data_IF_026804938662
#
_entry.id   IF_026804938662
#
_cell.length_a   1.000
_cell.length_b   1.000
_cell.length_c   1.000
_cell.angle_alpha   90.00
_cell.angle_beta   90.00
_cell.angle_gamma   90.00
#
_symmetry.space_group_name_H-M   'P 1'
#
loop_
_entity.id
_entity.type
_entity.pdbx_description
1 polymer ?
#
# COMPACT_ATOMS: atom_id res chain seq x y z
N UNK A 1 42.92 5.99 100.43
CA UNK A 1 42.56 4.74 100.46
C UNK A 1 41.15 4.93 99.35
N UNK A 2 40.73 4.81 98.18
CA UNK A 2 40.09 3.88 97.32
C UNK A 2 40.47 3.48 96.05
N UNK A 3 39.93 1.89 96.13
CA UNK A 3 40.18 1.11 94.96
C UNK A 3 39.39 2.02 94.12
N UNK A 4 40.16 1.67 92.41
CA UNK A 4 40.53 1.75 91.38
C UNK A 4 39.50 0.68 90.50
N UNK A 5 38.65 0.87 90.20
CA UNK A 5 37.47 0.24 88.65
C UNK A 5 38.18 -0.14 87.62
N UNK A 6 38.57 -1.11 86.87
CA UNK A 6 39.07 -1.28 86.07
C UNK A 6 37.71 -2.28 84.58
N UNK A 7 37.56 -1.36 84.03
CA UNK A 7 36.25 -1.77 82.89
C UNK A 7 37.28 -2.18 81.41
N UNK A 8 37.08 -3.43 81.01
CA UNK A 8 37.59 -4.15 80.22
C UNK A 8 36.45 -3.44 79.12
N UNK A 9 36.73 -2.88 78.08
CA UNK A 9 36.02 -2.89 76.99
C UNK A 9 35.88 -3.88 75.56
N UNK A 10 35.50 -4.23 75.21
CA UNK A 10 35.49 -5.89 74.45
C UNK A 10 34.51 -5.17 73.25
N UNK A 11 35.60 -4.39 71.95
CA UNK A 11 35.17 -3.75 70.74
C UNK A 11 34.47 -5.03 70.25
N UNK A 12 33.63 -5.46 69.53
CA UNK A 12 32.63 -6.15 68.77
C UNK A 12 32.80 -5.43 67.64
N UNK A 13 33.72 -5.94 66.53
CA UNK A 13 33.89 -5.48 65.23
C UNK A 13 33.08 -6.42 64.52
N UNK A 14 31.50 -5.56 64.40
CA UNK A 14 30.52 -6.55 63.59
C UNK A 14 31.09 -5.77 61.52
N UNK A 15 31.71 -7.01 60.76
CA UNK A 15 32.04 -6.99 59.37
C UNK A 15 30.48 -6.94 58.56
N UNK A 16 30.14 -6.29 58.72
CA UNK A 16 29.04 -6.03 57.04
C UNK A 16 29.71 -6.28 56.22
N UNK A 17 29.57 -7.92 55.83
CA UNK A 17 29.59 -8.01 54.17
C UNK A 17 28.45 -7.48 53.16
N UNK A 18 28.37 -5.98 52.52
CA UNK A 18 27.75 -5.71 51.85
C UNK A 18 27.42 -6.75 50.53
N UNK A 19 26.93 -7.51 50.44
CA UNK A 19 26.74 -7.95 49.34
C UNK A 19 25.95 -7.08 48.08
N UNK A 20 26.93 -6.82 46.74
CA UNK A 20 26.75 -6.14 46.20
C UNK A 20 25.83 -7.14 45.11
N UNK A 21 24.56 -6.63 44.75
CA UNK A 21 23.56 -7.48 43.91
C UNK A 21 24.03 -6.79 42.88
N UNK A 22 25.00 -7.14 41.72
CA UNK A 22 24.52 -6.36 40.07
C UNK A 22 23.73 -7.32 39.61
N UNK A 23 22.92 -6.13 39.39
CA UNK A 23 21.90 -6.35 38.89
C UNK A 23 22.14 -6.52 37.62
N UNK A 24 22.10 -7.91 37.13
CA UNK A 24 21.94 -8.15 35.09
C UNK A 24 21.12 -6.92 34.63
N UNK A 25 21.84 -6.22 34.09
CA UNK A 25 20.94 -5.52 33.29
C UNK A 25 20.36 -6.19 32.52
N UNK A 26 19.26 -5.93 31.97
CA UNK A 26 18.56 -7.12 30.89
C UNK A 26 19.29 -7.14 29.57
N UNK A 27 19.11 -8.36 29.20
CA UNK A 27 19.85 -8.55 27.92
C UNK A 27 19.70 -7.95 26.83
N UNK A 28 20.07 -7.31 26.12
CA UNK A 28 19.51 -6.35 24.91
C UNK A 28 18.87 -7.23 24.19
N UNK A 29 17.37 -6.81 23.73
CA UNK A 29 16.02 -7.30 23.35
C UNK A 29 17.40 -7.80 21.65
N UNK A 30 16.85 -8.89 21.00
CA UNK A 30 17.63 -8.96 19.99
C UNK A 30 16.94 -7.94 18.52
N UNK A 31 17.75 -7.04 18.22
CA UNK A 31 17.25 -6.26 17.29
C UNK A 31 17.15 -7.31 15.90
N UNK A 32 15.73 -7.22 15.83
CA UNK A 32 15.24 -8.00 14.48
C UNK A 32 15.91 -7.82 13.72
N UNK A 33 16.54 -8.17 12.59
CA UNK A 33 16.64 -7.88 11.29
C UNK A 33 16.01 -7.45 10.12
N UNK A 34 16.36 -6.70 9.65
CA UNK A 34 15.04 -6.23 8.37
C UNK A 34 14.42 -7.29 8.08
N UNK A 35 15.47 -8.35 7.49
CA UNK A 35 14.79 -9.20 6.68
C UNK A 35 13.82 -10.02 7.59
N UNK A 36 13.87 -10.34 8.68
CA UNK A 36 12.58 -10.96 9.34
C UNK A 36 11.76 -10.23 9.23
N UNK A 37 11.60 -9.14 9.85
CA UNK A 37 10.61 -8.03 9.62
C UNK A 37 9.60 -8.50 8.12
N UNK A 38 10.47 -8.42 7.21
CA UNK A 38 9.70 -8.01 5.84
C UNK A 38 9.16 -9.23 5.37
N UNK A 39 9.93 -10.83 5.87
CA UNK A 39 9.25 -11.88 6.02
C UNK A 39 8.03 -12.33 6.38
N UNK A 40 7.93 -11.68 7.86
CA UNK A 40 6.98 -11.67 8.56
C UNK A 40 5.67 -11.31 7.65
N UNK A 41 6.14 -10.22 7.49
CA UNK A 41 5.29 -8.92 6.84
C UNK A 41 4.65 -9.78 5.49
N UNK A 42 5.72 -10.65 4.46
CA UNK A 42 5.19 -11.12 3.48
C UNK A 42 4.06 -11.96 3.85
N UNK A 43 4.04 -12.73 4.96
CA UNK A 43 3.11 -13.77 5.22
C UNK A 43 1.64 -13.14 5.24
N UNK A 44 1.71 -11.56 6.33
CA UNK A 44 0.63 -11.07 6.50
C UNK A 44 0.29 -10.87 5.12
N UNK A 45 0.62 -9.81 4.19
CA UNK A 45 0.48 -9.78 2.77
C UNK A 45 -0.55 -10.76 2.15
N UNK A 46 0.32 -11.97 2.24
CA UNK A 46 -0.82 -13.00 2.01
C UNK A 46 -2.24 -13.38 2.62
N UNK A 47 -2.05 -13.78 3.94
CA UNK A 47 -3.44 -13.53 4.65
C UNK A 47 -4.59 -12.14 4.33
N UNK A 48 -3.93 -11.10 4.28
CA UNK A 48 -4.63 -9.80 3.38
C UNK A 48 -5.16 -10.37 2.12
N UNK A 49 -4.90 -10.86 1.35
CA UNK A 49 -4.90 -11.04 -0.42
C UNK A 49 -6.23 -11.94 -0.11
N UNK A 50 -6.00 -13.00 0.30
CA UNK A 50 -6.63 -14.15 0.48
C UNK A 50 -8.27 -13.90 1.57
N UNK A 51 -8.38 -13.07 2.50
CA UNK A 51 -9.56 -12.40 2.91
C UNK A 51 -9.85 -11.02 2.73
N UNK A 52 -9.34 -10.75 1.91
CA UNK A 52 -9.59 -9.57 1.46
C UNK A 52 -10.50 -9.87 0.24
N UNK A 53 -10.26 -10.87 -0.80
CA UNK A 53 -10.88 -11.37 -2.18
C UNK A 53 -12.33 -11.59 -1.56
N UNK A 54 -12.73 -11.51 -0.55
CA UNK A 54 -14.20 -11.92 -0.26
C UNK A 54 -14.74 -11.09 0.70
N UNK A 55 -14.53 -9.75 0.28
CA UNK A 55 -15.33 -8.71 0.88
C UNK A 55 -15.75 -7.56 -0.05
N UNK A 56 -16.87 -6.97 0.37
CA UNK A 56 -17.42 -5.82 -0.21
C UNK A 56 -17.56 -4.32 0.97
N UNK A 57 -17.17 -3.54 -0.27
CA UNK A 57 -17.00 -2.04 0.69
C UNK A 57 -17.65 -1.37 -0.46
N UNK A 58 -17.88 -0.24 0.42
CA UNK A 58 -17.83 1.44 -0.13
C UNK A 58 -16.84 2.30 -0.66
N UNK A 59 -16.87 2.44 -1.78
CA UNK A 59 -15.44 3.07 -2.64
C UNK A 59 -16.11 4.75 -2.80
N UNK A 60 -15.57 5.61 -2.58
CA UNK A 60 -15.54 6.88 -3.02
C UNK A 60 -14.23 7.37 -3.92
N UNK A 61 -14.41 7.56 -5.06
CA UNK A 61 -13.07 8.07 -5.85
C UNK A 61 -13.25 9.48 -6.01
N UNK A 62 -12.31 10.54 -5.50
CA UNK A 62 -12.32 11.87 -5.61
C UNK A 62 -11.20 12.00 -6.73
N UNK A 63 -11.38 12.56 -7.73
CA UNK A 63 -10.38 13.01 -9.06
C UNK A 63 -10.56 14.37 -9.14
N UNK A 64 -9.06 15.50 -8.88
CA UNK A 64 -8.90 16.65 -8.88
C UNK A 64 -7.58 16.64 -9.62
N UNK A 65 -7.85 17.64 -11.05
CA UNK A 65 -6.96 18.01 -11.50
C UNK A 65 -6.48 19.63 -11.53
N UNK A 66 -5.22 20.08 -11.67
CA UNK A 66 -4.65 21.48 -10.81
C UNK A 66 -4.37 22.20 -11.95
N UNK A 67 -3.98 23.26 -11.93
CA UNK A 67 -3.65 24.41 -12.48
C UNK A 67 -1.96 24.61 -12.32
N UNK A 68 -1.73 25.32 -13.58
CA UNK A 68 -0.22 25.44 -13.73
C UNK A 68 0.15 26.35 -12.10
N UNK A 69 -0.82 26.73 -11.35
CA UNK A 69 -0.49 27.20 -9.65
C UNK A 69 -0.43 26.52 -8.73
N UNK A 70 -0.89 25.11 -9.11
CA UNK A 70 -1.01 23.66 -8.00
C UNK A 70 -2.75 24.15 -7.51
N UNK A 71 -3.71 25.05 -7.83
CA UNK A 71 -4.86 25.49 -7.22
C UNK A 71 -5.76 24.06 -8.24
N UNK A 72 -6.76 23.76 -7.17
CA UNK A 72 -7.65 22.36 -8.22
C UNK A 72 -8.60 23.25 -9.17
N UNK A 73 -8.27 22.72 -10.27
CA UNK A 73 -9.38 23.38 -11.28
C UNK A 73 -10.48 22.34 -11.41
N UNK A 74 -10.82 21.43 -11.62
CA UNK A 74 -11.86 19.91 -11.37
C UNK A 74 -11.76 19.68 -10.22
N UNK A 75 -12.99 18.96 -10.36
CA UNK A 75 -13.17 17.77 -9.12
C UNK A 75 -14.31 17.37 -9.11
N UNK A 76 -13.62 15.97 -9.28
CA UNK A 76 -15.07 14.77 -9.91
C UNK A 76 -15.44 13.54 -9.10
N UNK A 77 -16.41 13.39 -8.70
CA UNK A 77 -16.55 12.32 -7.56
C UNK A 77 -17.08 11.18 -8.41
N UNK A 78 -16.84 9.73 -7.89
CA UNK A 78 -17.66 8.80 -8.07
C UNK A 78 -17.96 7.96 -6.86
N UNK A 79 -18.49 7.68 -6.56
CA UNK A 79 -18.81 6.21 -5.69
C UNK A 79 -19.71 5.03 -6.12
N UNK A 80 -19.28 4.03 -5.24
CA UNK A 80 -19.53 2.52 -5.98
C UNK A 80 -19.55 2.06 -5.09
N UNK A 81 -19.80 0.74 -5.36
CA UNK A 81 -19.79 -0.77 -4.07
C UNK A 81 -18.72 -1.47 -5.13
N UNK A 82 -17.49 -1.56 -4.02
CA UNK A 82 -16.10 -2.43 -4.80
C UNK A 82 -16.49 -3.61 -4.15
N UNK A 83 -15.48 -4.85 -4.96
CA UNK A 83 -15.67 -6.16 -4.68
C UNK A 83 -14.56 -6.91 -5.72
N UNK A 84 -14.06 -7.52 -5.11
CA UNK A 84 -12.69 -8.35 -5.68
C UNK A 84 -13.68 -9.43 -6.49
N UNK A 85 -13.15 -8.97 -8.21
CA UNK A 85 -13.81 -10.47 -8.65
C UNK A 85 -12.59 -11.38 -8.70
N UNK A 86 -13.38 -12.85 -8.85
CA UNK A 86 -12.45 -13.97 -9.39
C UNK A 86 -12.64 -14.37 -10.73
N UNK A 87 -11.69 -14.06 -11.75
CA UNK A 87 -11.89 -14.35 -12.96
C UNK A 87 -11.75 -16.01 -13.38
N UNK A 88 -13.60 -16.20 -14.10
CA UNK A 88 -13.90 -17.42 -14.07
C UNK A 88 -13.31 -18.09 -15.15
N UNK A 89 -12.20 -17.88 -16.19
CA UNK A 89 -11.28 -18.33 -17.02
C UNK A 89 -9.80 -18.65 -16.38
N UNK A 90 -9.67 -18.24 -15.34
CA UNK A 90 -8.58 -18.60 -14.64
C UNK A 90 -8.33 -18.51 -13.13
N UNK A 91 -8.19 -19.71 -12.92
CA UNK A 91 -8.47 -20.24 -11.49
C UNK A 91 -6.89 -19.23 -10.68
N UNK A 92 -7.55 -18.81 -9.17
CA UNK A 92 -6.90 -17.61 -8.56
C UNK A 92 -6.47 -16.55 -9.28
N UNK A 93 -6.73 -15.94 -10.26
CA UNK A 93 -6.53 -14.58 -10.87
C UNK A 93 -7.73 -13.80 -10.60
N UNK A 94 -7.83 -12.44 -9.98
CA UNK A 94 -8.70 -11.61 -8.98
C UNK A 94 -8.38 -10.20 -9.92
N UNK A 95 -9.24 -9.45 -9.92
CA UNK A 95 -9.53 -8.06 -10.36
C UNK A 95 -10.37 -7.20 -9.43
N UNK A 96 -9.79 -5.81 -9.51
CA UNK A 96 -11.06 -4.96 -9.26
C UNK A 96 -12.27 -4.61 -9.69
N UNK A 97 -13.40 -4.84 -9.41
CA UNK A 97 -14.50 -4.62 -10.18
C UNK A 97 -15.47 -3.56 -8.95
N UNK A 98 -16.01 -2.45 -9.91
CA UNK A 98 -16.67 -1.27 -9.52
C UNK A 98 -17.82 -1.08 -9.75
N UNK A 99 -18.94 -1.21 -8.80
CA UNK A 99 -20.73 -1.39 -9.02
C UNK A 99 -20.52 0.35 -9.32
N UNK A 100 -20.54 1.21 -9.97
CA UNK A 100 -20.87 2.13 -9.54
C UNK A 100 -22.02 2.89 -9.70
N UNK A 101 -22.34 3.66 -8.65
CA UNK A 101 -24.11 4.08 -7.91
C UNK A 101 -23.95 5.41 -8.53
N UNK A 102 -23.34 6.51 -8.45
CA UNK A 102 -23.19 7.86 -8.32
C UNK A 102 -22.33 8.34 -9.29
N UNK A 103 -22.29 9.31 -9.60
CA UNK A 103 -21.33 10.34 -10.24
C UNK A 103 -21.45 11.80 -10.05
N UNK A 104 -21.00 12.51 -9.22
CA UNK A 104 -20.92 13.91 -8.46
C UNK A 104 -22.20 13.88 -7.94
N UNK A 105 -22.42 13.22 -7.06
CA UNK A 105 -24.27 13.21 -6.31
C UNK A 105 -24.72 12.75 -6.40
N UNK A 106 -24.51 12.51 -8.22
CA UNK A 106 -25.78 12.12 -8.53
C UNK A 106 -26.39 10.57 -8.89
N UNK A 107 -27.20 10.25 -8.54
CA UNK A 107 -27.50 8.75 -8.66
C UNK A 107 -27.65 8.21 -10.29
N UNK A 108 -27.10 7.12 -10.06
CA UNK A 108 -27.46 6.73 -11.74
C UNK A 108 -28.32 6.09 -11.71
N UNK A 109 -29.39 6.08 -12.86
CA UNK A 109 -30.71 5.23 -13.42
C UNK A 109 -29.99 3.68 -13.85
N UNK A 110 -30.75 3.20 -13.12
CA UNK A 110 -30.96 1.70 -13.68
C UNK A 110 -29.32 1.02 -12.99
N UNK A 111 -28.52 1.04 -12.16
CA UNK A 111 -27.46 1.19 -12.05
C UNK A 111 -27.18 -0.62 -11.63
N UNK A 112 -28.07 -1.00 -10.55
CA UNK A 112 -28.05 -2.92 -10.23
C UNK A 112 -28.76 -3.25 -11.98
N UNK A 113 -29.64 -2.83 -13.15
CA UNK A 113 -30.01 -3.57 -13.93
C UNK A 113 -28.67 -3.63 -14.84
N UNK A 114 -28.08 -2.57 -14.81
CA UNK A 114 -26.82 -2.52 -15.61
C UNK A 114 -25.84 -3.46 -14.99
N UNK A 115 -25.31 -3.64 -13.39
CA UNK A 115 -24.40 -4.68 -13.28
C UNK A 115 -24.87 -5.96 -13.40
N UNK A 116 -25.94 -6.36 -13.43
CA UNK A 116 -26.39 -7.63 -13.61
C UNK A 116 -26.22 -8.30 -15.15
N UNK A 117 -26.60 -7.11 -16.00
CA UNK A 117 -26.50 -7.60 -17.20
C UNK A 117 -25.28 -7.37 -18.09
N UNK A 118 -24.31 -6.17 -17.60
CA UNK A 118 -22.65 -6.98 -17.21
C UNK A 118 -22.02 -8.51 -17.03
N UNK A 119 -22.61 -8.67 -15.47
CA UNK A 119 -22.18 -10.27 -15.53
C UNK A 119 -22.72 -11.25 -16.23
N UNK A 120 -23.82 -11.08 -16.90
CA UNK A 120 -24.39 -12.07 -17.46
C UNK A 120 -23.96 -12.51 -19.13
N UNK A 121 -23.14 -11.33 -19.05
CA UNK A 121 -21.95 -11.17 -20.24
C UNK A 121 -20.68 -11.52 -19.74
N UNK A 122 -20.20 -11.22 -19.17
CA UNK A 122 -18.85 -11.49 -18.89
C UNK A 122 -18.19 -12.89 -18.28
N UNK A 123 -19.27 -13.41 -17.67
CA UNK A 123 -18.83 -14.78 -17.50
C UNK A 123 -19.20 -15.58 -18.63
N UNK A 124 -19.24 -14.91 -20.05
CA UNK A 124 -19.64 -15.94 -20.95
C UNK A 124 -18.30 -15.60 -21.86
N UNK A 125 -17.31 -14.57 -21.73
CA UNK A 125 -16.03 -14.14 -22.06
C UNK A 125 -14.97 -14.94 -22.27
N UNK A 126 -14.66 -15.38 -23.76
CA UNK A 126 -14.10 -16.60 -24.57
C UNK A 126 -12.28 -17.08 -23.42
N UNK A 127 -12.01 -15.84 -23.15
CA UNK A 127 -10.72 -16.09 -22.29
C UNK A 127 -10.43 -15.45 -21.78
N UNK A 128 -9.44 -15.33 -20.31
CA UNK A 128 -9.36 -14.36 -19.16
C UNK A 128 -8.95 -13.31 -19.45
N UNK A 129 -8.30 -12.83 -20.39
CA UNK A 129 -8.27 -11.23 -21.25
C UNK A 129 -9.52 -10.57 -21.30
N UNK A 130 -9.56 -11.13 -22.15
CA UNK A 130 -11.14 -10.72 -22.63
C UNK A 130 -12.02 -10.37 -21.23
N UNK A 131 -12.26 -11.22 -20.35
CA UNK A 131 -12.79 -11.11 -18.92
C UNK A 131 -12.40 -9.78 -18.16
N UNK A 132 -10.75 -10.04 -18.00
CA UNK A 132 -10.19 -9.09 -17.11
C UNK A 132 -10.56 -7.27 -17.78
N UNK A 133 -10.24 -7.34 -19.40
CA UNK A 133 -10.54 -5.63 -20.14
C UNK A 133 -11.92 -5.63 -19.81
N UNK A 134 -13.05 -6.49 -19.71
CA UNK A 134 -14.37 -5.61 -19.93
C UNK A 134 -14.92 -5.39 -18.40
N UNK A 135 -14.00 -6.49 -16.95
CA UNK A 135 -14.16 -5.83 -16.04
C UNK A 135 -13.76 -4.51 -16.05
N UNK A 136 -11.82 -4.28 -16.30
CA UNK A 136 -11.41 -2.90 -16.33
C UNK A 136 -12.34 -2.07 -17.27
N UNK A 137 -13.03 -1.85 -18.13
CA UNK A 137 -13.58 -1.20 -18.72
C UNK A 137 -14.73 -0.49 -18.27
N UNK A 138 -15.33 -1.40 -17.40
CA UNK A 138 -16.73 -1.32 -16.84
C UNK A 138 -16.48 -0.58 -15.13
N UNK A 139 -15.32 -1.06 -14.42
CA UNK A 139 -14.69 -0.62 -13.54
C UNK A 139 -14.75 0.80 -13.51
N UNK A 140 -13.99 1.24 -14.85
CA UNK A 140 -13.25 2.37 -14.83
C UNK A 140 -14.09 3.58 -15.55
N UNK A 141 -15.44 3.05 -15.95
CA UNK A 141 -15.96 3.77 -17.18
C UNK A 141 -16.55 5.29 -16.64
N UNK A 142 -16.44 5.36 -15.52
CA UNK A 142 -16.72 7.37 -14.98
C UNK A 142 -15.55 7.84 -15.02
N UNK A 143 -14.50 6.90 -14.43
CA UNK A 143 -12.80 7.42 -14.33
C UNK A 143 -12.64 8.58 -15.30
N UNK A 144 -11.99 9.77 -14.99
CA UNK A 144 -12.03 11.15 -15.43
C UNK A 144 -11.03 12.26 -14.70
N UNK A 145 -9.86 12.08 -15.33
CA UNK A 145 -9.53 12.10 -16.30
C UNK A 145 -7.76 10.84 -16.95
N UNK A 146 -7.89 10.33 -15.66
CA UNK A 146 -6.74 9.44 -15.20
C UNK A 146 -7.73 8.03 -14.80
N UNK A 147 -7.56 6.76 -15.33
CA UNK A 147 -8.33 5.46 -15.16
C UNK A 147 -7.13 4.76 -14.39
N UNK A 148 -7.41 4.57 -13.12
CA UNK A 148 -6.10 3.95 -12.03
C UNK A 148 -7.14 2.19 -11.11
N UNK A 149 -6.56 1.19 -12.01
CA UNK A 149 -6.96 0.11 -10.89
C UNK A 149 -5.93 -1.04 -9.75
N UNK A 150 -6.52 -1.70 -9.41
CA UNK A 150 -5.71 -2.77 -8.60
C UNK A 150 -4.91 -2.27 -7.60
N UNK A 151 -4.97 -0.73 -7.44
CA UNK A 151 -4.14 -0.31 -5.85
C UNK A 151 -4.67 -1.09 -5.12
N UNK A 152 -5.47 -1.82 -4.31
CA UNK A 152 -5.81 -2.57 -3.37
C UNK A 152 -5.34 -3.66 -3.23
N UNK A 153 -4.87 -4.37 -4.48
CA UNK A 153 -4.41 -5.29 -4.59
C UNK A 153 -2.69 -5.83 -4.58
N UNK A 154 -2.44 -4.83 -4.58
CA UNK A 154 -0.66 -4.27 -4.76
C UNK A 154 -0.11 -3.49 -3.89
N UNK A 155 -0.55 -3.85 -2.14
CA UNK A 155 0.52 -3.49 -1.59
C UNK A 155 1.47 -3.89 -1.56
N UNK A 156 2.69 -3.46 -0.88
CA UNK A 156 3.62 -3.69 -0.26
C UNK A 156 4.68 -4.86 -1.55
N UNK A 157 4.38 -4.00 -2.59
CA UNK A 157 5.27 -4.25 -4.04
C UNK A 157 6.37 -4.80 -4.04
N UNK A 158 6.99 -3.78 -3.37
CA UNK A 158 8.36 -4.15 -3.32
C UNK A 158 8.98 -5.53 -2.69
N UNK A 159 8.34 -6.46 -1.91
CA UNK A 159 8.06 -7.33 -1.47
C UNK A 159 7.64 -8.10 -2.00
N UNK A 160 7.31 -7.85 -3.43
CA UNK A 160 6.62 -9.19 -4.58
C UNK A 160 8.02 -9.95 -5.00
N UNK A 161 7.79 -11.47 -5.54
CA UNK A 161 9.28 -12.19 -5.02
C UNK A 161 10.00 -11.60 -6.64
N UNK A 162 8.93 -11.02 -7.43
CA UNK A 162 10.24 -10.85 -8.29
C UNK A 162 10.91 -9.74 -8.70
N UNK A 163 10.25 -8.85 -7.81
CA UNK A 163 10.77 -7.27 -7.27
C UNK A 163 11.57 -6.81 -6.44
N UNK A 164 11.41 -8.01 -4.71
CA UNK A 164 12.14 -7.75 -3.85
C UNK A 164 13.58 -7.91 -3.85
N UNK A 165 14.05 -8.41 -5.04
CA UNK A 165 16.08 -8.36 -5.61
C UNK A 165 16.28 -7.28 -5.55
N UNK A 166 15.56 -6.34 -6.33
CA UNK A 166 15.85 -5.14 -7.46
C UNK A 166 15.99 -4.09 -6.16
N UNK A 167 15.94 -4.07 -4.83
CA UNK A 167 15.24 -3.30 -3.93
C UNK A 167 16.31 -3.64 -2.66
N UNK A 168 17.03 -2.28 -2.11
CA UNK A 168 17.28 -2.13 -0.65
C UNK A 168 16.57 -1.99 -0.13
N UNK A 169 16.45 -2.24 1.36
CA UNK A 169 15.97 -2.07 2.58
C UNK A 169 16.74 -1.61 3.80
N UNK A 170 16.08 -0.85 4.52
CA UNK A 170 16.44 -0.21 5.46
C UNK A 170 16.06 0.14 7.04
N UNK A 171 15.56 -0.45 7.77
CA UNK A 171 14.81 -0.50 9.04
C UNK A 171 15.67 1.34 9.75
N UNK A 172 14.55 2.18 9.52
CA UNK A 172 14.69 3.53 10.43
C UNK A 172 14.55 3.55 11.74
N UNK A 173 13.51 2.50 12.34
CA UNK A 173 13.75 2.91 13.80
C UNK A 173 12.07 2.26 14.01
N UNK A 174 11.74 2.65 15.15
CA UNK A 174 10.19 2.47 15.62
C UNK A 174 9.47 3.34 16.16
N UNK A 175 7.93 3.64 15.73
CA UNK A 175 7.57 5.01 15.66
C UNK A 175 6.27 4.48 16.14
N UNK A 176 5.32 5.27 16.83
CA UNK A 176 3.62 5.09 17.18
C UNK A 176 3.20 5.65 15.97
N UNK A 177 2.13 5.05 15.75
CA UNK A 177 1.19 5.62 14.48
C UNK A 177 -0.63 4.86 14.81
N UNK A 178 -1.25 5.42 14.64
CA UNK A 178 -2.33 5.67 14.60
C UNK A 178 -2.65 4.59 16.10
N UNK A 179 -2.16 4.87 17.43
CA UNK A 179 -2.12 4.22 18.44
C UNK A 179 -1.02 3.23 18.73
N UNK A 180 -0.47 2.36 17.61
CA UNK A 180 0.12 1.17 17.70
C UNK A 180 1.79 1.35 16.95
N UNK A 181 2.36 0.56 17.70
CA UNK A 181 4.10 0.72 17.63
C UNK A 181 4.39 -0.31 16.26
N UNK A 182 4.76 0.92 15.53
CA UNK A 182 5.07 0.10 13.97
C UNK A 182 7.05 0.52 13.32
N UNK A 183 7.16 -0.43 12.66
CA UNK A 183 8.54 -0.34 12.16
C UNK A 183 8.56 0.01 10.99
N UNK A 184 9.46 1.27 11.12
CA UNK A 184 9.41 2.00 9.74
C UNK A 184 10.78 1.95 8.83
N UNK A 185 10.26 0.93 7.74
CA UNK A 185 11.66 0.73 7.01
C UNK A 185 11.41 1.20 5.91
N UNK A 186 12.25 2.26 5.49
CA UNK A 186 12.56 2.50 4.15
C UNK A 186 12.79 2.03 2.79
N UNK A 187 12.33 1.91 1.56
CA UNK A 187 13.06 0.61 0.51
C UNK A 187 13.27 1.61 -0.44
N UNK A 188 14.63 1.26 -1.58
CA UNK A 188 14.42 2.27 -2.64
C UNK A 188 15.22 1.39 -3.68
N UNK A 189 14.78 1.15 -5.05
CA UNK A 189 15.59 0.47 -6.27
C UNK A 189 16.32 0.70 -6.89
N UNK A 190 17.40 -0.34 -6.92
CA UNK A 190 18.96 0.11 -6.78
C UNK A 190 19.12 -0.30 -8.69
N UNK A 191 17.97 -1.15 -9.35
CA UNK A 191 18.40 -0.91 -10.62
C UNK A 191 16.94 -1.02 -11.12
N UNK A 192 17.08 -0.51 -12.68
CA UNK A 192 16.11 -0.92 -13.49
C UNK A 192 15.37 -1.68 -13.98
N UNK A 193 14.01 -2.00 -13.76
CA UNK A 193 13.06 -3.40 -14.10
C UNK A 193 12.18 -3.37 -15.42
N UNK A 194 12.21 -4.25 -16.59
CA UNK A 194 11.27 -4.59 -16.96
C UNK A 194 9.74 -4.59 -16.57
N UNK A 195 9.77 -4.89 -15.53
CA UNK A 195 8.13 -5.24 -14.86
C UNK A 195 8.03 -3.72 -13.90
N UNK A 196 8.67 -3.01 -13.87
CA UNK A 196 8.09 -1.39 -13.37
C UNK A 196 9.05 -0.35 -14.86
N UNK A 197 7.60 -0.18 -15.29
CA UNK A 197 7.72 0.62 -17.13
C UNK A 197 7.18 2.37 -16.67
N UNK A 198 7.26 3.06 -17.29
CA UNK A 198 6.65 4.38 -17.90
C UNK A 198 6.35 4.50 -19.03
N UNK A 199 4.89 4.61 -19.56
CA UNK A 199 4.58 4.94 -20.78
C UNK A 199 4.34 3.60 -22.02
N UNK A 200 4.89 2.26 -21.35
CA UNK A 200 4.82 0.80 -21.82
C UNK A 200 3.66 0.79 -22.21
N UNK A 201 3.49 0.55 -23.84
CA UNK A 201 2.50 0.08 -24.66
C UNK A 201 2.48 -2.19 -24.66
N UNK A 202 3.66 -2.35 -23.57
CA UNK A 202 3.77 -4.15 -23.63
C UNK A 202 2.68 -4.40 -22.86
N UNK A 203 1.77 -5.18 -23.20
CA UNK A 203 0.72 -6.45 -22.61
C UNK A 203 2.53 -7.56 -22.30
N UNK A 204 2.19 -7.16 -20.73
CA UNK A 204 3.28 -8.66 -20.15
C UNK A 204 2.81 -9.70 -19.66
N UNK A 205 2.30 -10.79 -20.35
CA UNK A 205 1.76 -11.86 -19.72
C UNK A 205 2.49 -12.93 -18.94
N UNK A 206 2.06 -12.94 -17.84
CA UNK A 206 2.23 -13.96 -16.92
C UNK A 206 2.09 -13.70 -15.70
N UNK A 207 2.59 -14.87 -14.87
CA UNK A 207 2.21 -14.70 -13.43
C UNK A 207 3.26 -13.34 -12.36
N UNK A 208 3.83 -12.72 -13.13
CA UNK A 208 4.59 -11.34 -12.82
C UNK A 208 4.20 -10.51 -12.34
N UNK A 209 4.28 -9.57 -11.78
CA UNK A 209 3.84 -8.40 -10.75
C UNK A 209 3.86 -7.44 -11.76
N UNK A 210 3.72 -7.02 -12.69
CA UNK A 210 4.19 -5.57 -13.69
C UNK A 210 3.33 -4.07 -13.25
N UNK A 211 4.07 -3.23 -12.89
CA UNK A 211 3.64 -1.61 -12.73
C UNK A 211 4.01 -0.89 -13.93
N UNK A 212 2.83 -0.19 -14.91
CA UNK A 212 2.88 0.65 -15.55
C UNK A 212 2.61 1.85 -15.42
N UNK A 213 3.62 3.29 -15.61
CA UNK A 213 2.80 4.54 -14.94
C UNK A 213 2.69 5.53 -16.15
N UNK A 214 1.28 5.67 -16.66
CA UNK A 214 1.60 6.93 -17.52
C UNK A 214 2.03 8.55 -16.57
N UNK A 215 3.21 8.89 -17.49
CA UNK A 215 2.99 10.27 -17.55
C UNK A 215 3.31 11.04 -18.92
N UNK A 216 2.89 12.37 -18.42
CA UNK A 216 2.89 13.28 -19.02
C UNK A 216 4.44 14.02 -18.78
N UNK A 217 5.13 13.93 -20.22
CA UNK A 217 6.49 14.29 -20.44
C UNK A 217 6.78 15.37 -21.84
N UNK A 218 6.85 16.58 -21.78
CA UNK A 218 6.93 17.70 -23.04
C UNK A 218 8.33 16.95 -23.16
N UNK A 219 8.56 16.40 -24.34
CA UNK A 219 9.81 15.49 -25.23
C UNK A 219 9.67 14.18 -24.93
N UNK A 220 11.19 13.45 -25.72
CA UNK A 220 11.09 12.24 -25.22
C UNK A 220 12.18 11.67 -23.96
N UNK A 221 11.92 12.15 -23.59
CA UNK A 221 13.25 12.21 -22.40
C UNK A 221 13.64 10.66 -22.44
N UNK A 222 14.81 10.13 -22.28
CA UNK A 222 15.21 8.81 -21.80
C UNK A 222 14.95 9.23 -19.84
N UNK A 223 13.81 8.36 -19.61
CA UNK A 223 13.35 8.17 -18.18
C UNK A 223 14.21 7.39 -17.49
N UNK A 224 15.36 7.27 -16.37
CA UNK A 224 15.68 6.20 -15.55
C UNK A 224 14.40 6.18 -14.99
N UNK A 225 13.61 5.75 -14.77
CA UNK A 225 12.22 5.23 -13.64
C UNK A 225 13.24 4.46 -12.54
N UNK A 226 12.46 4.97 -11.37
CA UNK A 226 13.05 4.32 -10.04
C UNK A 226 11.99 4.24 -9.12
N UNK A 227 11.46 3.46 -8.49
CA UNK A 227 10.59 3.22 -7.07
C UNK A 227 11.47 3.34 -5.39
N UNK A 228 10.73 4.11 -4.86
CA UNK A 228 11.05 4.10 -3.81
C UNK A 228 9.85 4.75 -2.52
N UNK A 229 10.09 4.09 -1.39
CA UNK A 229 8.85 4.13 -0.60
C UNK A 229 9.31 4.38 0.82
N UNK A 230 8.37 3.79 1.85
CA UNK A 230 8.73 3.28 3.39
C UNK A 230 7.31 2.59 3.69
N UNK A 231 7.57 1.30 4.51
CA UNK A 231 6.51 0.97 5.18
C UNK A 231 6.52 1.10 6.44
N UNK A 232 5.14 1.48 6.80
CA UNK A 232 4.87 1.59 8.46
C UNK A 232 4.51 0.13 8.75
N UNK A 233 4.94 -1.01 9.14
CA UNK A 233 4.79 -2.40 9.96
C UNK A 233 4.78 -2.20 11.15
N UNK A 234 3.55 -3.41 11.79
CA UNK A 234 2.75 -3.14 12.87
C UNK A 234 3.78 -4.23 13.89
N UNK A 235 4.57 -3.58 14.58
CA UNK A 235 5.57 -4.01 15.44
C UNK A 235 5.38 -5.44 15.97
N UNK A 236 4.00 -5.83 16.82
CA UNK A 236 3.61 -7.20 17.30
C UNK A 236 2.81 -8.04 16.01
N UNK A 237 2.39 -7.19 15.09
CA UNK A 237 1.55 -8.28 14.03
C UNK A 237 2.12 -8.53 12.72
N UNK A 238 3.26 -7.48 12.62
CA UNK A 238 3.70 -7.54 11.07
C UNK A 238 2.83 -7.23 10.29
N UNK A 239 1.72 -6.74 10.18
CA UNK A 239 0.79 -6.01 9.48
C UNK A 239 1.08 -4.77 8.86
N UNK A 240 0.77 -4.60 7.40
CA UNK A 240 0.96 -3.25 6.82
C UNK A 240 0.28 -2.19 7.24
N UNK A 241 0.47 -1.14 7.91
CA UNK A 241 -0.27 0.38 8.66
C UNK A 241 -0.43 1.27 7.63
N UNK A 242 0.45 1.29 6.60
CA UNK A 242 0.79 2.45 5.97
C UNK A 242 2.02 2.06 5.06
N UNK A 243 1.87 2.66 3.84
CA UNK A 243 2.65 2.36 2.53
C UNK A 243 2.85 4.17 1.69
N UNK A 244 4.03 4.15 1.36
CA UNK A 244 4.20 5.55 0.87
C UNK A 244 4.93 5.10 -0.16
N UNK A 245 4.64 5.43 -1.61
CA UNK A 245 5.64 5.08 -2.72
C UNK A 245 5.63 6.18 -3.62
N UNK A 246 6.48 5.96 -4.21
CA UNK A 246 7.00 7.26 -5.40
C UNK A 246 7.77 6.44 -6.38
N UNK A 247 7.65 7.17 -7.65
CA UNK A 247 7.76 6.78 -8.37
C UNK A 247 8.72 8.24 -9.02
N UNK A 248 10.16 7.86 -9.57
CA UNK A 248 10.94 9.29 -9.38
C UNK A 248 11.61 8.77 -10.85
N UNK A 249 11.88 9.41 -11.93
CA UNK A 249 12.45 9.97 -12.77
C UNK A 249 13.94 10.88 -12.58
N UNK A 250 15.37 10.46 -13.89
CA UNK A 250 15.83 11.57 -13.79
C UNK A 250 16.42 12.01 -15.42
N UNK A 251 15.97 12.47 -15.27
CA UNK A 251 16.16 13.17 -17.24
C UNK A 251 17.40 13.66 -17.11
N UNK A 252 17.95 13.53 -18.36
CA UNK A 252 19.59 14.30 -18.77
C UNK A 252 19.67 15.61 -18.35
N UNK A 253 20.72 15.94 -17.53
CA UNK A 253 20.85 17.40 -17.11
C UNK A 253 20.29 18.03 -15.92
N UNK A 254 19.86 16.74 -14.77
CA UNK A 254 19.03 17.40 -13.59
C UNK A 254 19.75 17.07 -12.59
N UNK A 255 19.65 17.74 -11.21
CA UNK A 255 20.73 17.62 -10.35
C UNK A 255 20.44 16.40 -9.53
N UNK A 256 19.14 15.86 -9.50
CA UNK A 256 18.65 14.49 -9.05
C UNK A 256 17.33 14.17 -9.41
N UNK A 257 16.69 13.38 -9.05
CA UNK A 257 15.70 12.35 -9.62
C UNK A 257 14.28 12.87 -8.84
N UNK A 258 13.82 13.61 -9.77
CA UNK A 258 12.50 13.82 -9.81
C UNK A 258 11.15 12.90 -9.31
N UNK A 259 9.83 13.09 -8.65
CA UNK A 259 8.38 12.51 -8.43
C UNK A 259 7.94 12.96 -9.40
N UNK A 260 7.40 11.84 -10.33
CA UNK A 260 6.25 11.35 -10.69
C UNK A 260 5.36 11.23 -10.85
N UNK A 261 5.32 9.79 -10.01
CA UNK A 261 3.85 9.66 -9.44
C UNK A 261 3.95 9.50 -7.81
N UNK A 262 2.51 9.63 -7.46
CA UNK A 262 3.27 9.36 -5.51
C UNK A 262 1.91 8.92 -4.73
N UNK A 263 2.00 8.02 -4.50
CA UNK A 263 0.77 6.70 -3.70
C UNK A 263 1.00 6.73 -2.37
N UNK A 264 -0.14 7.17 -1.79
CA UNK A 264 0.10 6.76 -0.29
C UNK A 264 -1.00 5.94 -0.08
N UNK A 265 -0.87 4.85 0.72
CA UNK A 265 -1.92 3.92 1.59
C UNK A 265 -1.71 3.90 2.66
N UNK A 266 -3.28 4.21 3.34
CA UNK A 266 -3.45 4.33 4.66
C UNK A 266 -4.43 2.97 4.82
N UNK A 267 -4.29 2.54 6.03
CA UNK A 267 -5.13 1.29 6.49
C UNK A 267 -5.53 1.56 7.71
N UNK A 268 -6.78 0.47 7.86
CA UNK A 268 -7.22 0.66 9.20
C UNK A 268 -7.94 -0.74 9.82
N UNK A 269 -8.02 -0.73 11.29
CA UNK A 269 -8.69 -1.77 11.75
C UNK A 269 -9.79 -2.82 11.21
N UNK A 270 -9.99 -3.83 11.27
CA UNK A 270 -11.23 -4.87 10.85
C UNK A 270 -11.77 -5.82 11.70
N UNK A 271 -13.34 -5.99 11.55
CA UNK A 271 -13.36 -7.42 12.49
C UNK A 271 -13.09 -8.42 11.74
N UNK A 272 -12.63 -8.54 10.67
CA UNK A 272 -12.39 -9.76 9.49
C UNK A 272 -11.01 -10.11 9.77
N UNK A 273 -10.01 -9.60 10.48
CA UNK A 273 -8.58 -10.22 11.41
C UNK A 273 -7.69 -9.60 10.47
N UNK A 274 -7.98 -8.55 9.57
CA UNK A 274 -6.34 -7.89 8.99
C UNK A 274 -6.80 -6.40 8.63
N UNK A 275 -5.89 -5.77 8.63
CA UNK A 275 -6.13 -4.35 8.34
C UNK A 275 -6.79 -4.10 6.69
N UNK A 276 -7.83 -3.30 6.94
CA UNK A 276 -8.67 -3.12 5.42
C UNK A 276 -7.89 -1.98 4.81
N UNK A 277 -7.76 -1.05 3.66
CA UNK A 277 -7.87 0.02 3.01
C UNK A 277 -9.16 1.18 3.69
N UNK A 278 -8.42 2.11 4.20
CA UNK A 278 -8.91 3.34 4.73
C UNK A 278 -8.96 4.30 3.50
N UNK A 279 -7.50 4.43 3.12
CA UNK A 279 -7.70 5.53 1.83
C UNK A 279 -6.61 5.08 1.21
N UNK A 280 -6.13 5.19 -0.69
CA UNK A 280 -5.24 5.68 -0.96
C UNK A 280 -5.50 6.75 -1.79
N UNK A 281 -3.96 7.49 -1.93
CA UNK A 281 -4.01 8.40 -2.95
C UNK A 281 -2.90 8.46 -3.99
N UNK A 282 -2.93 8.45 -5.07
CA UNK A 282 -2.60 8.63 -5.82
C UNK A 282 -2.43 9.99 -6.81
N UNK A 283 -1.00 10.40 -7.06
CA UNK A 283 -0.99 11.92 -7.89
C UNK A 283 -0.11 11.48 -8.76
N UNK A 284 -0.16 12.34 -9.65
CA UNK A 284 0.54 12.38 -10.54
C UNK A 284 1.21 13.40 -11.15
N UNK A 285 2.64 14.03 -11.78
CA UNK A 285 3.10 14.76 -11.82
C UNK A 285 3.66 14.96 -12.89
N UNK A 286 3.45 16.15 -13.82
CA UNK A 286 4.00 16.47 -15.46
C UNK A 286 5.45 16.62 -14.79
N UNK A 287 6.44 16.06 -15.73
CA UNK A 287 7.62 17.04 -16.11
C UNK A 287 7.71 17.84 -17.18
N UNK A 288 8.13 19.04 -16.72
CA UNK A 288 8.41 20.37 -17.61
C UNK A 288 10.10 20.55 -16.98
N UNK A 289 10.56 19.59 -18.54
CA UNK A 289 11.73 19.74 -18.93
C UNK A 289 12.38 21.24 -18.91
N UNK A 290 12.01 22.14 -19.77
CA UNK A 290 12.69 23.40 -19.55
C UNK A 290 12.82 24.24 -18.01
N UNK A 291 12.02 24.00 -17.58
CA UNK A 291 11.56 24.33 -16.31
C UNK A 291 12.19 23.41 -14.94
N UNK A 292 13.18 22.71 -15.48
CA UNK A 292 13.30 21.54 -14.69
C UNK A 292 12.63 21.43 -13.56
N UNK A 293 11.62 21.19 -13.23
CA UNK A 293 10.44 20.75 -12.31
C UNK A 293 9.15 20.42 -12.56
N UNK A 294 8.60 19.41 -11.56
CA UNK A 294 7.71 18.97 -12.09
C UNK A 294 6.75 19.65 -11.23
N UNK A 295 5.04 19.75 -11.64
CA UNK A 295 3.78 20.04 -11.50
C UNK A 295 2.75 19.07 -11.30
N UNK A 296 2.23 19.04 -9.87
CA UNK A 296 0.97 18.17 -9.84
C UNK A 296 -0.28 18.78 -10.62
N UNK A 297 -0.52 17.38 -11.23
CA UNK A 297 -1.45 17.28 -12.63
C UNK A 297 -3.13 16.82 -12.14
N UNK A 298 -2.65 15.97 -11.67
CA UNK A 298 -3.69 14.78 -10.93
C UNK A 298 -3.70 14.19 -9.67
N UNK A 299 -4.90 14.48 -9.26
CA UNK A 299 -4.62 13.57 -7.73
C UNK A 299 -6.28 12.41 -7.69
N UNK A 300 -5.91 11.34 -7.24
CA UNK A 300 -6.93 10.54 -7.22
C UNK A 300 -7.05 10.16 -5.72
N UNK A 301 -8.45 10.76 -5.11
CA UNK A 301 -8.61 9.74 -3.64
C UNK A 301 -9.27 8.76 -3.59
N UNK A 302 -9.03 7.61 -2.97
CA UNK A 302 -10.09 6.41 -2.74
C UNK A 302 -10.03 6.32 -1.15
N UNK A 303 -11.82 6.23 -0.76
CA UNK A 303 -11.87 6.27 0.44
C UNK A 303 -12.87 5.12 0.33
N UNK A 304 -12.44 4.61 1.64
CA UNK A 304 -13.05 2.88 1.69
C UNK A 304 -14.09 3.12 3.35
N UNK A 305 -15.02 2.39 2.94
CA UNK A 305 -15.84 2.20 4.25
C UNK A 305 -16.65 0.81 3.90
N UNK A 306 -17.93 0.48 5.21
CA UNK A 306 -18.45 -0.45 5.73
C UNK A 306 -18.21 -1.61 4.75
N UNK A 307 -16.86 -2.30 4.99
CA UNK A 307 -16.87 -3.50 4.56
C UNK A 307 -17.61 -4.71 5.20
N UNK A 308 -18.00 -5.83 4.50
CA UNK A 308 -19.04 -6.86 4.86
C UNK A 308 -18.29 -8.12 3.82
N UNK A 309 -18.44 -9.23 4.66
CA UNK A 309 -18.31 -10.30 3.72
C UNK A 309 -19.10 -10.32 2.69
N UNK A 310 -18.80 -11.08 1.81
CA UNK A 310 -19.91 -11.81 0.36
C UNK A 310 -20.42 -13.22 0.98
N UNK A 311 -21.22 -12.88 1.19
CA UNK A 311 -22.03 -14.22 1.42
C UNK A 311 -21.82 -15.32 0.20
N UNK A 312 -21.60 -14.90 -0.99
CA UNK A 312 -22.04 -15.10 -2.52
C UNK A 312 -20.04 -15.42 -3.19
N UNK A 313 -19.84 -16.37 -2.80
CA UNK A 313 -18.73 -16.67 -4.23
C UNK A 313 -18.83 -16.22 -5.18
N UNK A 314 -19.01 -15.36 -5.52
CA UNK A 314 -19.07 -15.10 -6.79
C UNK A 314 -17.98 -16.05 -7.86
N UNK A 315 -18.10 -17.21 -7.60
CA UNK A 315 -17.87 -18.05 -8.95
C UNK A 315 -18.74 -17.64 -9.96
N UNK A 316 -18.53 -17.64 -11.29
CA UNK A 316 -19.07 -17.34 -12.73
C UNK A 316 -20.54 -18.26 -12.35
N UNK A 317 -21.29 -18.68 -11.58
CA UNK A 317 -22.38 -19.38 -12.19
C UNK A 317 -23.49 -18.95 -10.87
N UNK A 318 -24.85 -18.64 -11.66
CA UNK A 318 -25.91 -18.87 -11.26
C UNK A 318 -26.67 -17.84 -10.08
N UNK A 319 -26.54 -16.63 -10.25
CA UNK A 319 -27.54 -15.74 -9.39
C UNK A 319 -28.95 -16.51 -9.71
N UNK A 320 -29.50 -17.26 -9.00
CA UNK A 320 -31.01 -17.69 -8.93
C UNK A 320 -31.30 -16.63 -8.36
#
# INVERSE_FOLDING_TARGET
>A
MIKGFRVNLFALVIFLTASSAFGQAPAPTPVLQVDEILNRSVAQVRIYLNTFKNLLSSETKTFETYDKKGEVKKRRTVTSNFIVYQLSNAEGRIAEYRHVLAVDGKALDKADERAQDFFERVVKAESSGKELAAIEKESLRYDDPVQINGLTLFQALALAKNLRPLFEFKLEGKQTFDGAEVYVISYRQTQGSPDITLNSNEDKPGDRITLNFEVEAEGTPVLNERMRGKFMIDAATYRLWREEREITVQPPGFDGPLVVVREDFDFQNSDFGILVPKKITHAQYRLKAKERSVIKEVQVTFEYSKFTRSDVEVKGAEIK
#
